data_IF_460908436086
#
_entry.id   IF_460908436086
#
_cell.length_a   1.000
_cell.length_b   1.000
_cell.length_c   1.000
_cell.angle_alpha   90.00
_cell.angle_beta   90.00
_cell.angle_gamma   90.00
#
_symmetry.space_group_name_H-M   'P 1'
#
loop_
_entity.id
_entity.type
_entity.pdbx_description
1 polymer ?
#
# COMPACT_ATOMS: atom_id res chain seq x y z
N UNK A 1 -10.20 32.68 -9.94
CA UNK A 1 -9.12 32.01 -9.21
C UNK A 1 -8.12 30.99 -10.09
N UNK A 2 -6.77 31.26 -10.00
CA UNK A 2 -6.23 30.34 -11.17
C UNK A 2 -5.61 29.00 -9.85
N UNK A 3 -5.56 27.66 -10.45
CA UNK A 3 -5.59 26.50 -9.80
C UNK A 3 -4.06 25.81 -10.15
N UNK A 4 -3.30 25.91 -9.53
CA UNK A 4 -2.02 25.27 -9.27
C UNK A 4 -1.82 23.95 -9.19
N UNK A 5 -1.18 23.32 -10.59
CA UNK A 5 -1.33 21.41 -10.38
C UNK A 5 -0.41 21.21 -9.12
N UNK A 6 1.07 22.41 -9.53
CA UNK A 6 2.34 22.04 -8.73
C UNK A 6 2.39 22.21 -7.32
N UNK A 7 1.03 22.62 -6.66
CA UNK A 7 0.92 22.93 -5.40
C UNK A 7 0.41 21.65 -4.20
N UNK A 8 0.82 20.02 -5.42
CA UNK A 8 -0.28 18.91 -4.79
C UNK A 8 0.59 18.88 -3.60
N UNK A 9 0.06 17.73 -2.37
CA UNK A 9 0.96 17.52 -1.20
C UNK A 9 0.07 15.72 -1.51
N UNK A 10 0.84 15.10 -1.04
CA UNK A 10 0.58 13.57 -0.87
C UNK A 10 1.22 12.65 0.32
N UNK A 11 1.05 12.83 1.35
CA UNK A 11 1.40 12.63 2.34
C UNK A 11 0.30 11.54 3.16
N UNK A 12 0.76 10.63 3.66
CA UNK A 12 -0.51 9.57 4.93
C UNK A 12 0.78 9.19 5.57
N UNK A 13 -0.42 9.74 6.85
CA UNK A 13 0.82 8.58 8.66
C UNK A 13 -0.55 7.90 8.67
N UNK A 14 -0.56 6.71 9.05
CA UNK A 14 -1.41 5.71 9.49
C UNK A 14 -1.20 4.57 10.67
N UNK A 15 -1.71 4.54 11.44
CA UNK A 15 -1.14 3.60 12.56
C UNK A 15 -2.24 2.48 12.90
N UNK A 16 -1.90 1.14 12.51
CA UNK A 16 -2.42 -0.33 12.79
C UNK A 16 -1.39 -1.37 11.88
N UNK A 17 -2.08 -2.37 12.06
CA UNK A 17 -1.57 -3.62 11.43
C UNK A 17 -1.59 -3.89 10.79
N UNK A 18 -0.53 -4.93 9.86
CA UNK A 18 -0.73 -5.35 8.38
C UNK A 18 -1.35 -6.54 8.64
N UNK A 19 -2.32 -6.82 8.03
CA UNK A 19 -3.02 -8.13 7.82
C UNK A 19 -2.36 -8.65 6.07
N UNK A 20 -2.95 -10.06 6.02
CA UNK A 20 -2.96 -10.60 4.53
C UNK A 20 -1.50 -10.30 4.06
N UNK A 21 -0.31 -10.47 4.41
CA UNK A 21 1.27 -9.91 3.84
C UNK A 21 1.10 -11.14 3.26
N UNK A 22 1.48 -10.14 2.02
CA UNK A 22 2.17 -11.19 0.75
C UNK A 22 3.61 -10.63 0.13
N UNK A 23 4.76 -11.51 0.39
CA UNK A 23 6.00 -11.27 0.08
C UNK A 23 6.77 -11.94 -0.78
N UNK A 24 7.05 -10.87 -1.82
CA UNK A 24 7.79 -11.53 -2.68
C UNK A 24 8.86 -10.72 -3.66
N UNK A 25 10.01 -11.32 -4.33
CA UNK A 25 10.89 -10.64 -5.36
C UNK A 25 10.05 -10.43 -6.68
N UNK A 26 10.57 -8.97 -7.24
CA UNK A 26 9.79 -8.93 -8.77
C UNK A 26 11.27 -8.37 -9.33
N UNK A 27 11.29 -8.27 -10.83
CA UNK A 27 11.95 -8.00 -11.71
C UNK A 27 13.29 -8.57 -11.25
N UNK A 28 13.98 -7.94 -12.45
CA UNK A 28 15.43 -8.86 -12.97
C UNK A 28 16.46 -8.18 -11.32
N UNK A 29 16.18 -7.49 -10.59
CA UNK A 29 17.01 -7.41 -9.65
C UNK A 29 16.77 -7.88 -7.89
N UNK A 30 15.17 -8.66 -8.42
CA UNK A 30 14.92 -9.31 -7.09
C UNK A 30 14.80 -8.43 -5.62
N UNK A 31 14.01 -6.91 -6.55
CA UNK A 31 13.42 -5.84 -5.44
C UNK A 31 12.33 -6.62 -4.79
N UNK A 32 12.56 -6.56 -3.65
CA UNK A 32 11.61 -6.86 -2.52
C UNK A 32 10.30 -6.01 -2.86
N UNK A 33 9.32 -6.51 -2.69
CA UNK A 33 7.87 -6.29 -2.47
C UNK A 33 7.20 -6.93 -1.74
N UNK A 34 6.29 -6.01 -0.44
CA UNK A 34 5.16 -6.46 0.26
C UNK A 34 3.98 -5.80 -0.06
N UNK A 35 2.70 -6.39 -0.10
CA UNK A 35 1.65 -6.15 -0.31
C UNK A 35 0.88 -6.84 0.87
N UNK A 36 -0.39 -5.76 1.20
CA UNK A 36 -1.18 -6.29 2.41
C UNK A 36 -2.35 -5.44 2.18
N UNK A 37 -3.06 -5.35 3.29
CA UNK A 37 -3.76 -4.50 4.07
C UNK A 37 -3.24 -3.83 5.17
N UNK A 38 -3.29 -2.81 5.50
CA UNK A 38 -3.61 -2.05 6.94
C UNK A 38 -4.73 -2.17 7.83
N UNK A 39 -4.97 -2.95 8.70
CA UNK A 39 -5.79 -2.95 9.38
C UNK A 39 -5.52 -1.92 10.45
N UNK A 40 -6.68 -0.47 10.45
CA UNK A 40 -7.13 0.23 11.46
C UNK A 40 -8.32 0.55 11.95
N UNK A 41 -7.75 0.80 13.86
CA UNK A 41 -8.98 -0.06 14.85
C UNK A 41 -10.13 1.02 14.67
N UNK A 42 -11.01 1.58 14.25
CA UNK A 42 -11.92 2.73 14.76
C UNK A 42 -13.16 2.34 15.73
N UNK A 43 -12.97 3.26 16.50
CA UNK A 43 -14.01 2.52 17.34
C UNK A 43 -14.25 1.16 18.12
N UNK A 44 -15.51 0.68 16.97
CA UNK A 44 -15.59 -0.29 17.47
C UNK A 44 -16.15 -1.42 15.79
N UNK A 45 -15.02 -0.68 14.82
CA UNK A 45 -14.54 -1.18 13.98
C UNK A 45 -13.25 -0.97 13.04
N UNK A 46 -12.98 -1.98 12.05
CA UNK A 46 -11.93 -1.37 11.55
C UNK A 46 -11.68 -1.45 10.49
N UNK A 47 -10.96 -0.37 9.81
CA UNK A 47 -10.65 0.41 8.30
C UNK A 47 -9.71 -1.06 7.64
N UNK A 48 -9.92 -0.65 6.70
CA UNK A 48 -8.42 -1.79 5.81
C UNK A 48 -7.85 -0.46 4.68
N UNK A 49 -6.81 -0.32 4.50
CA UNK A 49 -6.25 -0.18 3.21
C UNK A 49 -5.14 -0.63 2.83
N UNK A 50 -5.55 -0.35 1.29
CA UNK A 50 -4.57 -1.71 0.62
C UNK A 50 -2.72 -0.53 1.18
N UNK A 51 -1.88 -1.39 1.39
CA UNK A 51 -0.34 -0.86 1.49
C UNK A 51 0.23 -1.56 0.53
N UNK A 52 1.45 -1.19 0.43
CA UNK A 52 2.70 -1.75 -0.50
C UNK A 52 4.21 -1.24 -0.11
N UNK A 53 5.15 -1.71 -0.17
CA UNK A 53 6.53 -1.46 0.71
C UNK A 53 7.33 -2.12 -0.44
N UNK A 54 8.49 -1.47 -0.78
CA UNK A 54 9.36 -1.78 -1.78
C UNK A 54 10.34 -2.09 -0.84
N UNK A 55 11.57 -2.29 -1.31
CA UNK A 55 12.87 -2.90 -1.19
C UNK A 55 13.42 -2.89 0.40
N UNK A 56 14.20 -2.23 1.11
CA UNK A 56 14.73 -2.47 2.11
C UNK A 56 13.18 -2.35 3.54
N UNK A 57 12.22 -1.70 2.88
CA UNK A 57 11.86 -0.95 4.13
C UNK A 57 10.60 -2.39 3.89
N UNK A 58 10.96 -2.98 2.44
CA UNK A 58 9.49 -4.13 2.52
C UNK A 58 10.29 -5.60 3.21
N UNK A 59 11.50 -5.76 3.48
CA UNK A 59 12.37 -6.37 3.70
C UNK A 59 12.11 -6.68 5.37
N UNK A 60 12.13 -5.29 5.94
CA UNK A 60 12.30 -4.57 7.54
C UNK A 60 10.57 -5.47 7.71
N UNK A 61 9.46 -5.01 7.16
CA UNK A 61 8.13 -5.42 7.82
C UNK A 61 8.30 -6.65 7.67
N UNK A 62 8.84 -6.96 6.53
CA UNK A 62 8.17 -8.76 6.44
C UNK A 62 9.36 -10.07 7.42
N UNK A 63 10.07 -8.66 8.26
CA UNK A 63 11.19 -9.24 9.60
C UNK A 63 10.07 -9.19 10.94
N UNK A 64 9.15 -8.17 10.82
CA UNK A 64 8.42 -7.96 12.16
C UNK A 64 7.38 -9.26 12.02
N UNK A 65 7.13 -9.43 13.73
CA UNK A 65 6.37 -10.60 13.91
C UNK A 65 4.94 -9.89 13.48
N UNK A 66 3.92 -11.02 13.18
CA UNK A 66 2.75 -11.35 12.57
C UNK A 66 1.79 -10.19 13.40
N UNK A 67 0.71 -9.44 12.86
CA UNK A 67 0.19 -8.35 13.19
C UNK A 67 0.69 -7.28 14.51
N UNK A 68 2.28 -7.04 14.35
CA UNK A 68 3.18 -5.72 15.08
C UNK A 68 1.75 -4.72 14.57
N UNK A 69 1.71 -3.49 16.10
CA UNK A 69 1.73 -2.26 15.47
C UNK A 69 2.36 -1.52 15.37
N UNK A 70 2.05 -1.11 13.94
CA UNK A 70 3.01 -0.31 13.12
C UNK A 70 2.58 1.18 13.03
N UNK A 71 3.65 2.13 13.06
CA UNK A 71 2.93 3.82 12.30
C UNK A 71 3.59 4.07 11.35
N UNK A 72 3.16 3.98 10.09
CA UNK A 72 3.83 4.11 8.62
C UNK A 72 3.12 5.43 8.05
N UNK A 73 4.39 6.08 7.76
CA UNK A 73 4.85 7.29 6.64
C UNK A 73 4.64 7.10 5.11
N UNK A 74 3.85 7.43 4.38
CA UNK A 74 3.77 7.11 2.73
C UNK A 74 3.21 8.19 2.21
N UNK A 75 2.57 7.61 0.79
CA UNK A 75 2.02 8.02 -0.07
C UNK A 75 1.25 7.80 -0.88
N UNK A 76 0.00 8.25 -1.31
CA UNK A 76 -0.99 7.55 -2.24
C UNK A 76 -0.51 7.42 -3.59
N UNK A 77 -0.78 6.10 -4.24
CA UNK A 77 -0.64 5.88 -5.51
C UNK A 77 -1.60 5.40 -6.41
N UNK A 78 -2.25 6.17 -7.64
CA UNK A 78 -3.12 4.52 -8.42
C UNK A 78 -2.46 3.96 -9.10
N UNK A 79 -3.05 2.51 -9.10
CA UNK A 79 -2.16 1.50 -10.51
C UNK A 79 -3.66 1.13 -10.87
N UNK A 80 -3.21 0.77 -11.79
CA UNK A 80 -3.92 0.13 -13.17
C UNK A 80 -3.72 -1.29 -13.54
N UNK A 81 -4.39 -2.08 -13.72
CA UNK A 81 -4.44 -3.34 -14.79
C UNK A 81 -5.36 -3.74 -15.99
N UNK A 82 -4.73 -4.01 -17.15
CA UNK A 82 -5.52 -4.40 -18.13
C UNK A 82 -6.50 -5.71 -17.77
N UNK A 83 -8.04 -5.65 -18.04
CA UNK A 83 -8.40 -6.84 -17.53
C UNK A 83 -9.68 -7.29 -18.53
N UNK A 84 -9.82 -8.79 -18.59
CA UNK A 84 -10.72 -9.31 -19.49
C UNK A 84 -12.17 -8.71 -19.81
N UNK A 85 -12.82 -8.27 -20.92
CA UNK A 85 -14.30 -7.60 -20.30
C UNK A 85 -15.32 -9.08 -20.81
N UNK A 86 -15.69 -9.42 -19.54
CA UNK A 86 -16.78 -10.64 -19.84
C UNK A 86 -17.84 -10.34 -20.63
N UNK A 87 -18.30 -9.13 -21.59
CA UNK A 87 -19.64 -9.04 -21.62
C UNK A 87 -19.31 -8.17 -23.23
N UNK A 88 -17.64 -7.93 -23.37
CA UNK A 88 -17.37 -7.00 -24.54
C UNK A 88 -16.17 -8.14 -25.09
N UNK A 89 -15.83 -8.08 -26.29
CA UNK A 89 -14.65 -8.59 -26.70
C UNK A 89 -13.07 -8.09 -26.50
N UNK A 90 -13.36 -7.18 -25.84
CA UNK A 90 -12.34 -6.37 -25.73
C UNK A 90 -11.51 -6.30 -23.75
N UNK A 91 -10.89 -5.59 -23.58
CA UNK A 91 -9.95 -5.45 -22.40
C UNK A 91 -10.61 -4.07 -21.58
N UNK A 92 -10.35 -3.98 -20.89
CA UNK A 92 -10.74 -2.56 -19.82
C UNK A 92 -10.22 -2.15 -18.74
N UNK A 93 -9.68 -1.05 -18.63
CA UNK A 93 -8.61 -1.13 -17.77
C UNK A 93 -8.80 -0.89 -15.99
N UNK A 94 -8.57 -1.05 -15.24
CA UNK A 94 -9.33 -1.90 -13.62
C UNK A 94 -8.06 -0.21 -12.94
N UNK A 95 -8.42 0.38 -11.96
CA UNK A 95 -7.64 1.24 -11.16
C UNK A 95 -8.29 1.49 -9.96
N UNK A 96 -7.10 1.07 -8.57
CA UNK A 96 -7.16 1.16 -7.68
C UNK A 96 -6.35 2.03 -6.60
N UNK A 97 -6.40 2.38 -5.92
CA UNK A 97 -5.77 3.37 -4.90
C UNK A 97 -4.81 2.41 -3.89
N UNK A 98 -4.01 2.53 -3.75
CA UNK A 98 -3.13 1.77 -2.28
C UNK A 98 -1.82 3.09 -1.78
N UNK A 99 -1.53 2.68 -0.36
CA UNK A 99 -0.75 3.56 0.14
C UNK A 99 0.52 2.74 -0.10
N UNK A 100 1.79 3.67 -0.68
CA UNK A 100 3.29 3.05 -0.52
C UNK A 100 3.72 3.50 0.39
N UNK A 101 4.27 2.67 1.63
CA UNK A 101 5.30 2.79 2.69
C UNK A 101 6.40 3.31 2.43
N UNK A 102 6.61 4.27 2.61
CA UNK A 102 7.95 5.43 2.79
C UNK A 102 9.02 5.00 3.40
N UNK A 103 8.26 4.65 5.27
CA UNK A 103 9.03 4.54 5.97
C UNK A 103 7.78 4.06 7.41
N UNK A 104 8.60 3.50 8.56
CA UNK A 104 7.67 2.93 9.49
C UNK A 104 8.15 2.68 10.70
N UNK A 105 7.32 2.90 11.75
CA UNK A 105 7.61 2.75 13.03
C UNK A 105 7.49 1.40 14.18
N UNK A 106 7.73 0.53 14.76
CA UNK A 106 7.18 0.22 15.35
C UNK A 106 7.05 0.50 16.95
N UNK A 107 6.11 0.52 17.15
CA UNK A 107 4.97 0.79 18.40
C UNK A 107 5.46 0.01 19.25
N UNK A 108 5.15 -1.34 19.57
CA UNK A 108 4.82 -2.45 20.33
C UNK A 108 6.06 -3.93 19.98
#
# INVERSE_FOLDING_TARGET
>A
MEYKMDEGENFVSLKGRIVYPSFKEVGDNNTALLKGKLQIPISDRAQQVKVSAWGTIAEALNELPSKTLIHIHGHIEESSYDAACKFCKGREKKYWTEVVIDNFTKIE
#
